data_IF_473123690965
#
_entry.id   IF_473123690965
#
_cell.length_a   1.000
_cell.length_b   1.000
_cell.length_c   1.000
_cell.angle_alpha   90.00
_cell.angle_beta   90.00
_cell.angle_gamma   90.00
#
_symmetry.space_group_name_H-M   'P 1'
#
loop_
_entity.id
_entity.type
_entity.pdbx_description
1 polymer ?
#
# COMPACT_ATOMS: atom_id res chain seq x y z
N UNK A 1 -48.09 28.45 -55.20
CA UNK A 1 -46.68 28.37 -54.87
C UNK A 1 -45.98 28.87 -53.88
N UNK A 2 -46.57 29.93 -53.45
CA UNK A 2 -45.77 30.56 -52.02
C UNK A 2 -45.71 29.59 -50.79
N UNK A 3 -46.58 28.67 -50.59
CA UNK A 3 -46.54 27.99 -49.27
C UNK A 3 -45.09 26.68 -49.25
N UNK A 4 -44.75 27.00 -49.94
CA UNK A 4 -43.47 25.48 -50.04
C UNK A 4 -41.75 26.69 -49.83
N UNK A 5 -41.75 27.71 -50.20
CA UNK A 5 -40.36 28.32 -50.06
C UNK A 5 -40.50 29.06 -48.66
N UNK A 6 -41.48 28.94 -47.88
CA UNK A 6 -41.52 29.64 -46.41
C UNK A 6 -41.22 28.51 -45.54
N UNK A 7 -41.65 27.47 -45.52
CA UNK A 7 -41.13 25.81 -44.88
C UNK A 7 -39.67 25.87 -45.00
N UNK A 8 -38.97 25.92 -46.29
CA UNK A 8 -37.34 25.54 -46.33
C UNK A 8 -36.75 27.10 -45.89
N UNK A 9 -36.84 28.24 -45.84
CA UNK A 9 -36.56 29.26 -44.78
C UNK A 9 -36.39 28.55 -43.40
N UNK A 10 -37.49 28.34 -42.93
CA UNK A 10 -37.87 28.37 -41.40
C UNK A 10 -36.66 27.33 -41.00
N UNK A 11 -36.59 26.31 -41.84
CA UNK A 11 -35.86 24.59 -41.77
C UNK A 11 -34.68 25.06 -41.32
N UNK A 12 -34.14 25.68 -42.58
CA UNK A 12 -32.91 26.33 -42.95
C UNK A 12 -32.29 27.16 -41.79
N UNK A 13 -33.17 28.06 -41.34
CA UNK A 13 -32.91 28.79 -40.15
C UNK A 13 -32.63 28.11 -38.58
N UNK A 14 -33.76 27.29 -38.47
CA UNK A 14 -34.04 25.61 -37.37
C UNK A 14 -32.31 25.77 -37.17
N UNK A 15 -31.51 24.92 -38.53
CA UNK A 15 -30.51 24.29 -38.39
C UNK A 15 -29.65 24.88 -38.27
N UNK A 16 -29.33 26.20 -38.50
CA UNK A 16 -28.64 27.05 -38.08
C UNK A 16 -28.12 27.29 -36.93
N UNK A 17 -29.32 27.52 -35.89
CA UNK A 17 -29.60 27.76 -34.79
C UNK A 17 -29.03 26.46 -34.10
N UNK A 18 -29.36 25.38 -34.36
CA UNK A 18 -28.93 24.25 -33.94
C UNK A 18 -27.46 23.78 -33.71
N UNK A 19 -26.93 24.01 -35.19
CA UNK A 19 -25.64 24.53 -35.55
C UNK A 19 -24.53 25.28 -34.53
N UNK A 20 -25.16 26.34 -34.12
CA UNK A 20 -24.43 27.62 -33.47
C UNK A 20 -24.77 27.34 -31.65
N UNK A 21 -25.76 26.70 -31.84
CA UNK A 21 -25.81 25.86 -30.26
C UNK A 21 -24.79 24.68 -30.13
N UNK A 22 -24.83 24.06 -30.73
CA UNK A 22 -23.39 22.97 -30.80
C UNK A 22 -22.17 23.44 -30.72
N UNK A 23 -21.88 24.05 -31.91
CA UNK A 23 -20.61 24.99 -31.68
C UNK A 23 -20.31 25.63 -30.41
N UNK A 24 -21.29 26.40 -30.12
CA UNK A 24 -21.04 27.11 -28.60
C UNK A 24 -20.90 25.88 -27.45
N UNK A 25 -21.88 24.66 -27.27
CA UNK A 25 -21.60 23.71 -26.65
C UNK A 25 -19.99 23.05 -26.82
N UNK A 26 -19.68 22.88 -27.63
CA UNK A 26 -18.12 22.33 -28.23
C UNK A 26 -17.18 23.71 -27.32
N UNK A 27 -17.06 24.92 -27.65
CA UNK A 27 -16.62 25.57 -27.33
C UNK A 27 -16.15 25.58 -25.59
N UNK A 28 -17.56 25.65 -25.07
CA UNK A 28 -18.01 25.82 -23.52
C UNK A 28 -17.03 24.31 -22.82
N UNK A 29 -17.09 23.17 -23.70
CA UNK A 29 -16.33 22.15 -23.04
C UNK A 29 -15.03 21.91 -23.32
N UNK A 30 -14.47 22.60 -24.22
CA UNK A 30 -13.16 23.15 -24.51
C UNK A 30 -12.88 23.73 -23.53
N UNK A 31 -13.19 24.86 -22.79
CA UNK A 31 -13.10 25.48 -22.21
C UNK A 31 -12.98 25.21 -21.01
N UNK A 32 -13.73 24.24 -20.56
CA UNK A 32 -13.93 23.44 -19.35
C UNK A 32 -12.77 22.42 -19.03
N UNK A 33 -12.45 21.91 -20.09
CA UNK A 33 -11.60 20.92 -20.12
C UNK A 33 -9.86 21.90 -20.17
N UNK A 34 -10.01 22.60 -20.93
CA UNK A 34 -8.62 24.00 -20.53
C UNK A 34 -8.55 23.74 -19.11
N UNK A 35 -9.78 24.77 -19.03
CA UNK A 35 -9.77 25.02 -17.15
C UNK A 35 -8.89 23.56 -16.08
N UNK A 36 -9.70 22.87 -16.35
CA UNK A 36 -9.34 21.50 -15.46
C UNK A 36 -7.89 21.17 -15.91
N UNK A 37 -7.36 20.89 -17.41
CA UNK A 37 -6.26 20.94 -17.63
C UNK A 37 -5.27 21.65 -17.01
N UNK A 38 -6.03 22.81 -16.85
CA UNK A 38 -5.01 24.01 -16.00
C UNK A 38 -4.92 23.82 -14.58
N UNK A 39 -5.77 23.31 -13.67
CA UNK A 39 -6.20 23.19 -12.36
C UNK A 39 -4.93 22.13 -11.71
N UNK A 40 -5.27 20.74 -12.73
CA UNK A 40 -4.87 19.78 -12.44
C UNK A 40 -3.18 19.98 -12.62
N UNK A 41 -2.76 20.92 -13.77
CA UNK A 41 -1.39 21.42 -13.98
C UNK A 41 -0.60 22.19 -12.41
N UNK A 42 -1.66 22.50 -12.51
CA UNK A 42 -1.17 23.76 -10.96
C UNK A 42 -1.34 22.88 -9.80
N UNK A 43 -2.10 21.71 -9.80
CA UNK A 43 -1.94 20.72 -8.19
C UNK A 43 -0.73 19.66 -8.89
N UNK A 44 -0.38 19.50 -9.92
CA UNK A 44 0.68 18.74 -10.12
C UNK A 44 2.01 19.90 -10.10
N UNK A 45 1.99 20.41 -10.31
CA UNK A 45 3.65 21.88 -9.85
C UNK A 45 3.58 22.20 -8.62
N UNK A 46 2.21 22.18 -8.13
CA UNK A 46 2.27 22.45 -6.43
C UNK A 46 2.37 21.46 -5.32
N UNK A 47 1.81 20.30 -6.07
CA UNK A 47 1.98 18.85 -5.41
C UNK A 47 3.59 18.56 -5.21
N UNK A 48 3.94 18.48 -4.79
CA UNK A 48 5.82 18.23 -3.84
C UNK A 48 6.04 16.77 -4.80
N UNK A 49 5.73 16.96 -6.03
CA UNK A 49 6.07 15.97 -7.10
C UNK A 49 7.77 16.00 -7.01
N UNK A 50 8.65 16.86 -6.38
CA UNK A 50 9.63 16.62 -6.85
C UNK A 50 10.32 16.11 -5.27
N UNK A 51 9.36 15.65 -4.27
CA UNK A 51 9.30 15.35 -3.07
C UNK A 51 9.13 13.86 -2.47
N UNK A 52 9.25 13.29 -3.38
CA UNK A 52 8.78 11.72 -3.13
C UNK A 52 9.79 11.44 -2.30
N UNK A 53 11.23 11.64 -2.04
CA UNK A 53 12.38 11.32 -0.91
C UNK A 53 12.00 12.19 -0.06
N UNK A 54 10.72 12.86 0.43
CA UNK A 54 10.15 13.23 2.11
C UNK A 54 9.20 11.64 2.54
N UNK A 55 9.78 10.95 3.77
CA UNK A 55 8.80 9.99 4.15
C UNK A 55 8.26 10.85 5.38
N UNK A 56 6.41 10.33 5.04
CA UNK A 56 5.66 10.73 6.03
C UNK A 56 5.67 9.82 6.89
N UNK A 57 5.98 10.20 8.59
CA UNK A 57 5.22 9.27 9.51
C UNK A 57 3.82 8.66 10.07
N UNK A 58 3.48 7.99 10.11
CA UNK A 58 2.20 8.09 10.13
C UNK A 58 1.64 7.14 11.49
N UNK A 59 1.36 7.80 12.21
CA UNK A 59 1.03 7.13 13.81
C UNK A 59 -0.51 6.56 13.84
N UNK A 60 -0.72 5.53 14.49
CA UNK A 60 -1.58 4.60 15.13
C UNK A 60 -1.24 4.13 16.47
N UNK A 61 -2.54 4.35 17.01
CA UNK A 61 -2.54 3.46 18.86
C UNK A 61 -3.19 3.03 18.57
N UNK A 62 -3.02 1.91 19.43
CA UNK A 62 -3.79 0.93 19.68
C UNK A 62 -3.93 0.47 21.16
N UNK A 63 -4.43 -0.44 21.48
CA UNK A 63 -5.21 -0.54 22.69
C UNK A 63 -5.10 -2.55 23.27
N UNK A 64 -5.07 -3.16 24.01
CA UNK A 64 -5.51 -4.18 24.36
C UNK A 64 -5.13 -5.02 25.46
N UNK A 65 -6.04 -6.05 25.70
CA UNK A 65 -5.55 -6.83 27.24
C UNK A 65 -4.84 -7.79 27.13
N UNK A 66 -4.21 -8.26 25.86
CA UNK A 66 -3.31 -9.08 25.88
C UNK A 66 -1.87 -8.32 25.59
N UNK A 67 -1.90 -7.17 25.73
CA UNK A 67 -0.34 -6.74 25.89
C UNK A 67 0.00 -6.14 27.30
N UNK A 68 0.88 -6.12 27.87
CA UNK A 68 1.39 -5.79 29.62
C UNK A 68 2.31 -4.93 29.47
N UNK A 69 3.11 -4.54 28.52
CA UNK A 69 3.75 -3.33 28.31
C UNK A 69 4.29 -2.66 26.91
N UNK A 70 4.00 -1.52 26.39
CA UNK A 70 3.95 -0.75 25.32
C UNK A 70 4.89 -1.34 24.48
N UNK A 71 4.21 -1.59 23.08
CA UNK A 71 5.16 -2.14 22.27
C UNK A 71 4.91 -1.46 20.96
N UNK A 72 5.77 -0.58 20.26
CA UNK A 72 6.18 -0.01 18.82
C UNK A 72 6.47 -0.99 17.80
N UNK A 73 5.66 -0.93 17.04
CA UNK A 73 5.94 -1.45 15.54
C UNK A 73 6.51 -0.68 14.45
N UNK A 74 6.79 -0.77 13.62
CA UNK A 74 7.23 -0.08 12.40
C UNK A 74 6.98 -0.44 11.05
N UNK A 75 5.87 -0.03 10.68
CA UNK A 75 5.55 -0.91 9.73
C UNK A 75 6.13 -0.57 8.01
N UNK A 76 6.73 -1.22 6.89
CA UNK A 76 6.98 -0.36 5.61
C UNK A 76 6.79 -1.51 4.94
N UNK A 77 6.38 -1.17 3.65
CA UNK A 77 6.14 -2.21 2.43
C UNK A 77 6.53 -1.19 1.11
N UNK A 78 6.09 -1.85 0.11
CA UNK A 78 6.57 -1.46 -1.22
C UNK A 78 7.27 -0.51 -1.59
N UNK A 79 8.71 -0.79 -1.49
CA UNK A 79 9.97 0.19 -1.31
C UNK A 79 10.11 -0.16 -2.90
N UNK A 80 9.95 -1.41 -3.80
CA UNK A 80 10.33 -1.28 -4.92
C UNK A 80 11.73 -0.87 -5.52
N UNK A 81 12.54 -1.17 -4.54
CA UNK A 81 14.49 -0.62 -4.45
C UNK A 81 14.76 0.56 -4.51
N UNK A 82 13.44 1.05 -4.42
CA UNK A 82 13.48 3.04 -4.05
C UNK A 82 14.90 3.10 -3.16
N UNK A 83 15.31 4.12 -3.08
CA UNK A 83 16.16 4.83 -2.29
C UNK A 83 15.95 5.75 -1.62
N UNK A 84 16.47 5.76 -0.16
CA UNK A 84 16.23 7.35 0.65
C UNK A 84 17.35 7.81 0.55
N UNK A 85 17.98 8.25 0.26
CA UNK A 85 19.69 8.88 0.27
C UNK A 85 20.47 8.00 -0.39
N UNK A 86 21.82 8.11 -0.39
CA UNK A 86 22.68 6.82 -0.32
C UNK A 86 22.63 5.72 0.08
N UNK A 87 22.39 4.65 -0.11
CA UNK A 87 22.58 3.48 0.77
C UNK A 87 21.46 3.02 1.90
N UNK A 88 20.26 3.90 1.85
CA UNK A 88 19.43 4.55 2.34
C UNK A 88 19.67 5.22 3.82
N UNK A 89 20.58 5.92 3.87
CA UNK A 89 21.17 6.26 4.84
C UNK A 89 19.27 7.54 5.59
N UNK A 90 18.98 7.80 4.90
CA UNK A 90 18.16 8.72 5.23
C UNK A 90 17.02 7.85 6.27
N UNK A 91 16.42 6.80 5.61
CA UNK A 91 15.65 5.51 5.95
C UNK A 91 16.05 5.09 7.41
N UNK A 92 17.65 4.58 6.95
CA UNK A 92 17.63 4.02 8.33
C UNK A 92 17.97 4.70 9.69
N UNK A 93 18.34 5.87 9.23
CA UNK A 93 18.50 7.43 10.48
C UNK A 93 17.29 7.57 10.91
N UNK A 94 16.18 7.49 10.27
CA UNK A 94 14.72 7.17 10.75
C UNK A 94 14.19 6.25 11.53
N UNK A 95 14.30 4.97 11.02
CA UNK A 95 14.17 3.95 11.77
C UNK A 95 14.47 3.88 13.38
N UNK A 96 15.88 4.18 12.99
CA UNK A 96 16.74 4.50 14.24
C UNK A 96 16.34 5.28 15.43
N UNK A 97 15.73 6.16 15.19
CA UNK A 97 15.35 7.60 15.61
C UNK A 97 14.16 7.19 16.25
N UNK A 98 12.55 6.02 15.59
CA UNK A 98 11.63 5.82 16.00
C UNK A 98 11.85 4.82 17.04
N UNK A 99 13.00 4.12 17.54
CA UNK A 99 13.03 3.07 18.78
C UNK A 99 12.56 1.97 18.33
N UNK A 100 12.30 0.91 17.14
CA UNK A 100 11.03 0.18 17.03
C UNK A 100 11.41 -0.98 17.98
N UNK A 101 10.47 -1.49 18.70
CA UNK A 101 10.65 -2.78 19.28
C UNK A 101 10.61 -3.93 18.31
N UNK A 102 9.69 -3.61 16.97
CA UNK A 102 9.48 -4.64 15.63
C UNK A 102 9.36 -4.26 14.47
N UNK A 103 9.68 -4.41 13.83
CA UNK A 103 10.31 -3.50 12.31
C UNK A 103 9.44 -4.91 11.44
N UNK A 104 8.12 -4.86 10.94
CA UNK A 104 6.68 -5.48 9.98
C UNK A 104 7.48 -5.38 8.76
N UNK A 105 7.80 -6.07 6.95
CA UNK A 105 8.08 -5.54 5.94
C UNK A 105 7.05 -6.11 5.15
N UNK A 106 5.81 -5.79 4.71
CA UNK A 106 4.81 -6.16 4.15
C UNK A 106 5.40 -6.36 2.40
N UNK A 107 6.12 -6.82 2.62
CA UNK A 107 6.21 -7.67 0.50
C UNK A 107 6.51 -5.98 -0.47
N UNK A 108 6.96 -6.92 -1.46
CA UNK A 108 7.39 -5.68 -2.71
C UNK A 108 8.30 -4.51 -1.93
N UNK A 109 9.50 -5.09 -1.37
CA UNK A 109 10.50 -4.22 -1.14
C UNK A 109 12.04 -4.39 -2.50
N UNK A 110 11.46 -5.12 -3.31
CA UNK A 110 11.75 -5.39 -4.25
C UNK A 110 11.24 -5.28 -5.86
N UNK A 111 12.28 -5.26 -7.08
CA UNK A 111 11.25 -5.49 -8.04
C UNK A 111 11.40 -6.65 -8.54
N UNK A 112 10.65 -7.46 -9.59
CA UNK A 112 10.63 -8.89 -9.87
C UNK A 112 11.87 -8.79 -11.47
N UNK A 113 12.50 -7.79 -11.85
CA UNK A 113 13.18 -7.12 -12.54
C UNK A 113 14.71 -6.95 -12.31
N UNK A 114 14.27 -6.89 -10.82
CA UNK A 114 16.14 -7.09 -10.38
C UNK A 114 17.15 -7.98 -10.45
N UNK A 115 18.47 -7.83 -10.66
CA UNK A 115 19.27 -8.84 -10.62
C UNK A 115 20.23 -8.48 -9.70
N UNK A 116 20.44 -7.30 -9.14
CA UNK A 116 20.90 -7.31 -7.90
C UNK A 116 20.29 -6.70 -6.66
N UNK A 117 20.36 -7.81 -5.93
CA UNK A 117 19.32 -7.34 -4.22
C UNK A 117 20.28 -6.94 -3.04
N UNK A 118 21.35 -7.15 -3.43
CA UNK A 118 22.28 -6.60 -1.88
C UNK A 118 21.63 -5.45 -1.69
N UNK A 119 21.19 -4.20 -2.02
CA UNK A 119 20.49 -3.08 -1.40
C UNK A 119 19.65 -3.77 -0.19
N UNK A 120 18.81 -4.30 -0.75
CA UNK A 120 17.80 -4.88 0.29
C UNK A 120 18.23 -5.60 1.24
N UNK A 121 19.05 -6.15 0.95
CA UNK A 121 20.30 -7.52 2.16
C UNK A 121 21.03 -6.67 3.01
N UNK A 122 21.29 -5.44 2.59
CA UNK A 122 21.91 -4.29 3.26
C UNK A 122 21.30 -3.40 4.08
N UNK A 123 20.46 -3.17 3.80
CA UNK A 123 19.05 -2.52 4.05
C UNK A 123 18.77 -3.48 6.07
N UNK A 124 18.24 -4.76 5.41
CA UNK A 124 18.05 -6.29 6.21
C UNK A 124 18.89 -6.05 7.72
N UNK A 125 20.40 -5.72 6.40
CA UNK A 125 21.56 -6.66 7.75
C UNK A 125 21.33 -5.24 8.53
N UNK A 126 20.98 -4.36 8.56
CA UNK A 126 21.26 -3.17 9.72
C UNK A 126 20.41 -3.15 10.40
N UNK A 127 18.95 -3.20 9.72
CA UNK A 127 17.62 -3.09 10.59
C UNK A 127 17.60 -4.10 11.52
N UNK A 128 18.29 -5.48 11.36
CA UNK A 128 18.06 -6.54 12.65
C UNK A 128 19.05 -6.16 13.91
N UNK A 129 19.36 -4.78 13.82
CA UNK A 129 20.34 -4.64 14.91
C UNK A 129 19.98 -3.48 15.85
N UNK A 130 18.67 -3.10 15.02
CA UNK A 130 17.98 -1.88 15.82
C UNK A 130 16.49 -3.26 16.89
N UNK A 131 15.89 -3.64 15.74
CA UNK A 131 14.92 -4.64 16.16
C UNK A 131 14.92 -5.96 15.51
N UNK A 132 13.65 -6.93 16.27
CA UNK A 132 13.46 -8.20 14.83
C UNK A 132 13.01 -7.51 13.78
N UNK A 133 13.41 -8.28 12.40
CA UNK A 133 12.75 -8.14 11.29
C UNK A 133 12.24 -9.18 10.39
N UNK A 134 10.44 -8.62 10.62
CA UNK A 134 9.87 -9.81 9.89
C UNK A 134 9.41 -9.14 8.65
N UNK A 135 9.42 -10.24 7.26
CA UNK A 135 9.59 -9.65 6.11
C UNK A 135 8.72 -10.88 5.33
N UNK A 136 7.85 -10.53 4.98
CA UNK A 136 6.27 -11.34 3.94
C UNK A 136 6.90 -11.36 2.41
N UNK A 137 6.38 -11.86 1.70
CA UNK A 137 6.03 -11.80 -0.09
C UNK A 137 5.23 -11.22 -0.05
N UNK A 138 5.43 -9.88 -1.13
CA UNK A 138 4.80 -9.43 -2.36
C UNK A 138 4.71 -10.10 -3.23
N UNK A 139 3.94 -9.50 -4.35
CA UNK A 139 4.25 -10.45 -5.88
C UNK A 139 5.48 -10.19 -6.77
N UNK A 140 6.15 -9.26 -6.30
CA UNK A 140 7.56 -9.20 -7.10
C UNK A 140 8.50 -9.92 -6.54
N UNK A 141 8.49 -10.30 -4.95
CA UNK A 141 9.27 -11.25 -4.53
C UNK A 141 9.14 -12.49 -4.95
N UNK A 142 7.60 -12.86 -5.09
CA UNK A 142 7.33 -13.92 -5.73
C UNK A 142 7.64 -14.65 -7.13
N UNK A 143 7.63 -13.22 -7.83
CA UNK A 143 7.86 -13.51 -9.13
C UNK A 143 9.28 -13.39 -9.78
N UNK A 144 10.22 -12.58 -8.59
CA UNK A 144 11.47 -12.77 -8.78
C UNK A 144 12.16 -14.08 -8.14
N UNK A 145 11.68 -14.96 -7.24
CA UNK A 145 12.25 -15.84 -6.71
C UNK A 145 11.85 -17.46 -7.07
N UNK A 146 10.69 -17.34 -7.68
CA UNK A 146 10.01 -18.61 -8.29
C UNK A 146 9.88 -18.57 -10.32
N UNK A 147 9.63 -17.41 -10.72
CA UNK A 147 8.85 -17.05 -12.00
C UNK A 147 10.18 -16.28 -13.21
N UNK A 148 11.07 -15.71 -12.32
CA UNK A 148 11.55 -14.86 -13.35
C UNK A 148 12.97 -15.01 -13.10
N UNK A 149 13.95 -14.81 -12.44
CA UNK A 149 15.17 -14.51 -12.25
C UNK A 149 15.81 -15.76 -11.45
N UNK A 150 14.64 -16.09 -10.70
CA UNK A 150 15.25 -17.28 -9.48
C UNK A 150 16.18 -16.64 -8.61
N UNK A 151 16.55 -16.01 -7.94
CA UNK A 151 17.11 -15.11 -6.90
C UNK A 151 16.49 -15.97 -5.84
N UNK A 152 17.57 -16.66 -4.96
CA UNK A 152 17.41 -17.03 -3.62
C UNK A 152 17.27 -16.19 -2.34
N UNK A 153 16.08 -14.84 -2.38
CA UNK A 153 15.89 -13.72 -1.59
C UNK A 153 15.86 -14.26 -0.33
N UNK A 154 14.95 -14.95 -0.32
CA UNK A 154 14.72 -15.80 0.98
C UNK A 154 16.18 -16.21 1.63
N UNK A 155 16.87 -16.92 1.35
CA UNK A 155 18.56 -17.55 1.81
C UNK A 155 19.12 -16.05 2.03
N UNK A 156 19.27 -15.24 1.31
CA UNK A 156 19.73 -13.82 1.80
C UNK A 156 19.39 -13.61 2.74
N UNK A 157 18.46 -13.16 2.87
CA UNK A 157 17.39 -12.62 3.70
C UNK A 157 17.53 -13.16 5.37
N UNK A 158 17.16 -14.11 5.55
CA UNK A 158 18.09 -15.60 6.09
C UNK A 158 19.17 -15.10 7.17
N UNK A 159 20.32 -15.45 5.55
CA UNK A 159 21.56 -15.07 6.19
C UNK A 159 22.20 -13.77 6.83
N UNK A 160 21.40 -13.17 6.93
CA UNK A 160 20.95 -11.28 7.37
C UNK A 160 20.32 -10.96 8.47
N UNK A 161 19.79 -12.26 9.05
CA UNK A 161 19.15 -12.26 10.37
C UNK A 161 17.82 -11.97 9.60
N UNK A 162 17.05 -12.20 9.19
CA UNK A 162 15.50 -11.37 9.04
C UNK A 162 14.86 -12.61 9.22
N UNK A 163 13.76 -12.47 9.23
CA UNK A 163 12.75 -13.71 9.70
C UNK A 163 11.71 -13.18 8.23
N UNK A 164 12.19 -14.12 7.22
CA UNK A 164 11.66 -14.30 6.18
C UNK A 164 10.48 -15.31 6.15
N UNK A 165 9.51 -14.94 5.96
CA UNK A 165 7.63 -15.72 6.15
C UNK A 165 6.88 -15.90 4.74
N UNK A 166 6.34 -17.03 4.62
CA UNK A 166 5.45 -17.38 3.77
C UNK A 166 4.19 -17.39 4.20
N UNK A 167 3.80 -18.86 4.22
CA UNK A 167 2.20 -18.69 5.35
C UNK A 167 2.84 -19.92 6.31
N UNK A 168 2.96 -19.46 7.69
CA UNK A 168 3.28 -19.60 8.55
C UNK A 168 3.43 -18.26 9.53
N UNK A 169 3.16 -19.32 10.98
CA UNK A 169 3.57 -18.57 12.10
C UNK A 169 4.84 -18.69 13.39
N UNK A 170 5.07 -17.35 14.03
CA UNK A 170 6.43 -17.56 14.85
C UNK A 170 5.54 -16.60 16.25
N UNK A 171 6.21 -17.27 16.93
CA UNK A 171 5.43 -16.56 18.32
C UNK A 171 6.77 -16.08 19.55
N UNK A 172 6.86 -14.55 19.55
CA UNK A 172 8.10 -14.17 20.06
C UNK A 172 8.03 -13.13 21.32
N UNK A 173 8.86 -13.01 22.12
CA UNK A 173 8.42 -12.56 23.32
C UNK A 173 9.32 -10.81 23.21
N UNK A 174 8.75 -9.91 23.36
CA UNK A 174 9.04 -8.46 22.70
C UNK A 174 8.56 -8.06 24.33
N UNK A 175 9.44 -6.68 25.32
CA UNK A 175 8.98 -6.35 26.31
C UNK A 175 7.83 -7.09 27.20
N UNK A 176 7.84 -7.70 27.34
CA UNK A 176 7.17 -8.44 28.22
C UNK A 176 5.76 -9.16 28.13
N UNK A 177 5.74 -9.26 26.22
CA UNK A 177 4.45 -9.48 25.75
C UNK A 177 4.85 -10.89 24.75
N UNK A 178 3.58 -11.49 24.95
CA UNK A 178 4.07 -12.77 23.60
C UNK A 178 3.13 -12.39 22.22
N UNK A 179 3.61 -12.05 21.57
CA UNK A 179 3.01 -12.38 20.06
C UNK A 179 3.15 -13.31 19.21
N UNK A 180 2.25 -12.94 18.62
CA UNK A 180 1.81 -14.69 17.47
C UNK A 180 2.05 -13.91 16.27
N UNK A 181 3.00 -14.04 15.31
CA UNK A 181 3.49 -13.12 13.80
C UNK A 181 3.21 -13.49 13.11
N UNK A 182 1.76 -13.67 12.02
CA UNK A 182 1.94 -14.49 10.91
C UNK A 182 1.79 -14.00 9.58
N UNK A 183 2.57 -14.45 8.82
CA UNK A 183 2.55 -14.69 7.27
C UNK A 183 1.42 -15.25 6.58
N UNK A 184 1.10 -14.46 5.58
CA UNK A 184 -0.10 -15.18 4.89
C UNK A 184 0.48 -15.12 2.99
N UNK A 185 0.74 -15.70 1.95
CA UNK A 185 1.58 -15.52 0.70
C UNK A 185 0.41 -15.42 -0.14
N UNK A 186 -0.71 -15.74 0.40
CA UNK A 186 -2.15 -15.90 -0.87
C UNK A 186 -2.92 -14.37 -0.98
N UNK A 187 -3.51 -14.20 -1.95
CA UNK A 187 -4.08 -12.84 -2.32
C UNK A 187 -5.79 -13.57 -2.26
N UNK A 188 -7.43 -12.32 -2.51
CA UNK A 188 -8.11 -13.24 -2.28
C UNK A 188 -8.41 -14.07 -3.16
N UNK A 189 -7.77 -14.07 -4.32
CA UNK A 189 -8.30 -15.56 -5.42
C UNK A 189 -7.32 -16.82 -5.02
N UNK A 190 -6.07 -16.50 -4.43
CA UNK A 190 -5.27 -17.68 -4.33
C UNK A 190 -5.51 -18.41 -3.47
N UNK A 191 -6.04 -18.32 -2.31
CA UNK A 191 -6.58 -18.56 -1.07
C UNK A 191 -7.45 -19.65 -1.14
N UNK A 192 -6.97 -21.04 -0.09
CA UNK A 192 -6.87 -22.15 -0.54
C UNK A 192 -7.71 -23.01 0.81
N UNK A 193 -7.62 -24.23 0.73
CA UNK A 193 -7.78 -25.20 2.10
C UNK A 193 -6.52 -25.40 3.10
N UNK A 194 -5.56 -24.74 2.50
CA UNK A 194 -4.15 -25.06 3.49
C UNK A 194 -4.06 -23.34 3.92
N UNK A 195 -4.53 -22.30 3.41
CA UNK A 195 -4.65 -21.23 3.84
C UNK A 195 -5.72 -21.21 4.62
N UNK A 196 -6.98 -21.78 4.79
CA UNK A 196 -7.83 -22.21 5.51
C UNK A 196 -7.49 -22.87 7.06
N UNK A 197 -7.00 -24.09 6.99
CA UNK A 197 -6.25 -24.67 7.90
C UNK A 197 -5.09 -23.67 8.85
N UNK A 198 -4.12 -23.07 7.79
CA UNK A 198 -3.55 -22.26 8.53
C UNK A 198 -4.19 -20.84 9.39
N UNK A 199 -5.04 -20.47 9.15
CA UNK A 199 -5.84 -19.23 9.75
C UNK A 199 -6.27 -19.75 11.09
N UNK A 200 -7.00 -20.91 10.59
CA UNK A 200 -7.56 -21.75 12.33
C UNK A 200 -6.72 -22.15 13.44
N UNK A 201 -5.63 -22.52 12.56
CA UNK A 201 -4.11 -23.00 13.54
C UNK A 201 -3.75 -21.52 14.24
N UNK A 202 -3.75 -20.38 13.39
CA UNK A 202 -3.01 -19.02 13.47
C UNK A 202 -3.84 -18.35 14.65
N UNK A 203 -5.49 -18.66 14.39
CA UNK A 203 -6.44 -17.99 15.30
C UNK A 203 -5.78 -18.58 16.76
N UNK A 204 -5.78 -19.73 17.16
CA UNK A 204 -6.22 -20.29 18.63
C UNK A 204 -4.45 -19.96 19.03
N UNK A 205 -4.75 -19.72 20.89
CA UNK A 205 -4.17 -19.17 21.49
C UNK A 205 -4.69 -17.43 22.26
N UNK A 206 -3.63 -16.79 22.82
CA UNK A 206 -4.41 -16.17 23.83
C UNK A 206 -3.69 -14.52 23.40
N UNK A 207 -2.42 -15.14 22.47
CA UNK A 207 -1.39 -14.28 22.43
C UNK A 207 -2.06 -12.93 21.50
N UNK A 208 -0.99 -11.88 21.49
CA UNK A 208 -1.32 -10.45 20.67
C UNK A 208 -1.28 -11.13 19.37
N UNK A 209 -2.00 -10.88 18.88
CA UNK A 209 -1.50 -11.54 17.02
C UNK A 209 -1.89 -10.54 15.85
N UNK A 210 -0.98 -10.73 15.48
CA UNK A 210 -0.18 -9.66 13.75
C UNK A 210 -0.15 -10.53 13.11
N UNK A 211 -1.18 -10.65 11.70
CA UNK A 211 -1.47 -11.48 10.34
C UNK A 211 -1.03 -10.11 9.65
N UNK A 212 0.54 -10.47 9.00
CA UNK A 212 1.23 -9.91 7.71
C UNK A 212 0.43 -10.69 6.26
N UNK A 213 -0.17 -9.58 5.49
CA UNK A 213 0.05 -10.68 3.99
C UNK A 213 -0.17 -9.15 3.64
N UNK A 214 0.66 -9.30 2.08
CA UNK A 214 0.64 -7.55 1.08
C UNK A 214 -0.75 -7.53 0.39
N UNK A 215 -1.33 -8.39 -0.19
CA UNK A 215 -2.77 -7.81 -0.32
C UNK A 215 -3.76 -7.63 0.59
N UNK A 216 -3.87 -6.34 0.34
CA UNK A 216 -5.54 -5.91 1.29
C UNK A 216 -6.72 -7.04 1.16
N UNK A 217 -7.16 -7.57 -0.13
CA UNK A 217 -7.91 -8.37 -0.84
C UNK A 217 -7.96 -9.79 -0.03
N UNK A 218 -7.32 -9.91 0.03
CA UNK A 218 -7.07 -11.45 1.29
C UNK A 218 -7.66 -11.13 2.41
N UNK A 219 -7.07 -9.88 3.48
CA UNK A 219 -8.23 -9.53 4.42
C UNK A 219 -9.84 -9.40 4.39
N UNK A 220 -10.03 -8.26 3.18
CA UNK A 220 -11.54 -7.57 3.25
C UNK A 220 -12.42 -9.17 2.20
N UNK A 221 -11.90 -9.79 1.43
CA UNK A 221 -12.92 -11.00 1.22
C UNK A 221 -12.31 -12.28 1.72
N UNK A 222 -11.75 -12.91 2.21
CA UNK A 222 -11.42 -14.03 2.38
C UNK A 222 -11.39 -14.27 4.29
N UNK A 223 -10.74 -12.98 4.64
CA UNK A 223 -10.44 -13.29 6.27
C UNK A 223 -11.25 -11.97 6.86
N UNK A 224 -12.99 -11.64 6.35
CA UNK A 224 -13.48 -11.10 7.59
C UNK A 224 -13.82 -11.19 8.70
N UNK A 225 -13.56 -12.51 8.91
CA UNK A 225 -14.07 -12.89 10.66
C UNK A 225 -13.21 -13.28 11.26
N UNK A 226 -11.77 -12.55 10.86
CA UNK A 226 -10.98 -13.40 11.48
C UNK A 226 -10.25 -12.86 12.93
N UNK A 227 -10.38 -13.65 13.95
CA UNK A 227 -9.57 -13.48 15.13
C UNK A 227 -8.63 -13.11 15.10
N UNK A 228 -7.81 -11.79 14.85
CA UNK A 228 -6.68 -11.49 15.00
C UNK A 228 -7.03 -10.08 15.29
N UNK A 229 -5.71 -9.90 15.76
CA UNK A 229 -6.03 -8.42 16.59
C UNK A 229 -5.29 -6.90 15.91
N UNK A 230 -4.24 -7.68 14.93
CA UNK A 230 -3.88 -6.64 13.91
C UNK A 230 -3.29 -7.45 12.48
N UNK A 231 -4.25 -6.70 11.63
CA UNK A 231 -3.52 -7.34 9.90
C UNK A 231 -2.66 -6.09 9.53
N UNK A 232 -2.10 -6.54 8.66
CA UNK A 232 -1.03 -5.81 8.01
C UNK A 232 -0.82 -5.79 6.72
N UNK A 233 -1.05 -4.69 5.70
CA UNK A 233 -0.85 -4.93 4.20
C UNK A 233 -0.13 -4.08 3.67
N UNK A 234 0.42 -4.07 2.32
CA UNK A 234 0.65 -2.99 1.44
C UNK A 234 -0.11 -2.73 0.12
N UNK A 235 0.84 -3.14 -1.03
CA UNK A 235 0.32 -3.50 -2.20
C UNK A 235 -0.24 -2.30 -3.11
N UNK A 236 -1.44 -1.66 -2.33
CA UNK A 236 -2.41 -0.60 -3.30
C UNK A 236 -1.57 1.09 -3.40
N UNK A 237 -0.47 0.80 -2.71
CA UNK A 237 0.65 1.96 -2.90
C UNK A 237 -0.19 3.67 -2.40
N UNK A 238 -1.29 3.54 -1.85
CA UNK A 238 -2.00 4.65 -1.20
C UNK A 238 -3.06 4.99 -2.71
N UNK A 239 -2.88 3.94 -3.97
CA UNK A 239 -3.85 4.36 -5.26
C UNK A 239 -3.20 5.43 -5.92
N UNK A 240 -1.72 5.21 -5.66
CA UNK A 240 -0.74 6.12 -6.35
C UNK A 240 -1.01 7.58 -6.62
N UNK A 241 -2.11 8.25 -6.72
CA UNK A 241 -2.63 9.92 -6.58
C UNK A 241 -3.44 9.99 -5.77
N UNK A 242 -3.43 10.98 -4.87
CA UNK A 242 -4.60 11.07 -3.68
C UNK A 242 -5.31 12.27 -3.89
N UNK A 243 -6.44 12.33 -3.98
CA UNK A 243 -7.39 13.89 -3.87
C UNK A 243 -7.51 13.71 -2.33
N UNK A 244 -7.53 15.03 -1.95
CA UNK A 244 -7.69 15.05 -0.78
C UNK A 244 -8.77 15.75 0.19
N UNK A 245 -9.32 14.83 0.93
CA UNK A 245 -10.82 14.48 1.21
C UNK A 245 -11.41 13.13 0.81
N UNK A 246 -10.72 12.82 -0.23
CA UNK A 246 -11.88 11.40 -1.34
C UNK A 246 -10.57 10.28 -0.86
N UNK A 247 -9.58 10.43 -0.68
CA UNK A 247 -8.28 9.20 -0.97
C UNK A 247 -7.89 9.13 -2.10
N UNK A 248 -7.51 8.09 -2.32
CA UNK A 248 -6.57 6.73 -3.12
C UNK A 248 -7.37 6.93 -4.76
N UNK A 249 -6.85 7.74 -5.83
CA UNK A 249 -7.20 7.57 -7.18
C UNK A 249 -7.83 6.45 -8.00
N UNK A 250 -6.90 5.66 -8.33
CA UNK A 250 -6.85 4.35 -8.66
C UNK A 250 -5.89 3.46 -8.23
N UNK A 251 -5.96 2.05 -8.32
CA UNK A 251 -5.15 0.76 -8.51
C UNK A 251 -5.42 -0.18 -9.37
N UNK A 252 -4.72 -0.51 -10.18
CA UNK A 252 -4.63 -1.76 -11.34
C UNK A 252 -5.90 -2.76 -11.04
N UNK A 253 -5.94 -3.80 -9.73
CA UNK A 253 -6.76 -4.78 -9.40
C UNK A 253 -7.75 -4.08 -8.83
N UNK A 254 -8.30 -3.09 -8.15
CA UNK A 254 -9.12 -2.36 -7.89
C UNK A 254 -10.16 -1.61 -8.74
N UNK A 255 -9.11 -0.94 -9.37
CA UNK A 255 -9.76 0.03 -10.23
C UNK A 255 -9.87 1.82 -9.77
N UNK A 256 -10.62 1.96 -9.92
CA UNK A 256 -10.96 3.85 -9.34
C UNK A 256 -11.54 3.85 -7.89
N UNK A 257 -11.05 4.71 -7.26
CA UNK A 257 -11.16 4.62 -5.83
C UNK A 257 -11.22 3.79 -5.07
N UNK A 258 -10.03 3.26 -4.50
CA UNK A 258 -9.74 2.06 -3.97
C UNK A 258 -10.31 1.91 -2.56
N UNK A 259 -11.29 0.97 -2.07
CA UNK A 259 -11.47 1.34 -0.79
C UNK A 259 -10.29 1.46 0.69
N UNK A 260 -9.17 0.35 0.06
CA UNK A 260 -8.46 0.23 1.32
C UNK A 260 -7.12 0.23 0.41
N UNK A 261 -6.68 2.29 0.23
CA UNK A 261 -5.78 2.45 -0.54
C UNK A 261 -4.90 2.73 0.96
N UNK A 262 -4.80 3.02 1.29
CA UNK A 262 -3.97 3.24 2.98
C UNK A 262 -4.74 3.91 4.45
N UNK A 263 -4.69 3.53 5.55
CA UNK A 263 -4.95 3.68 6.33
C UNK A 263 -5.36 2.49 7.65
N UNK A 264 -5.75 2.96 8.87
CA UNK A 264 -5.90 2.22 10.05
C UNK A 264 -7.88 1.98 9.57
N UNK A 265 -8.14 0.44 9.40
CA UNK A 265 -9.36 0.07 9.64
C UNK A 265 -9.95 -0.89 10.37
N UNK A 266 -11.28 -0.64 10.76
CA UNK A 266 -11.83 -1.95 11.76
C UNK A 266 -12.31 -3.33 11.03
N UNK A 267 -11.30 -4.18 11.29
CA UNK A 267 -11.37 -5.67 10.89
C UNK A 267 -11.34 -6.65 11.41
N UNK A 268 -11.95 -7.78 11.15
CA UNK A 268 -12.67 -8.72 11.58
C UNK A 268 -13.36 -8.67 13.54
N UNK A 269 -12.34 -9.00 14.53
CA UNK A 269 -12.28 -8.65 15.92
C UNK A 269 -11.28 -7.33 16.29
N UNK A 270 -10.03 -7.38 15.48
CA UNK A 270 -9.00 -6.12 15.47
C UNK A 270 -9.49 -5.34 14.28
N UNK A 271 -8.48 -4.88 13.79
CA UNK A 271 -7.78 -3.40 13.15
C UNK A 271 -6.54 -4.00 11.86
N UNK A 272 -7.22 -3.79 10.85
CA UNK A 272 -6.40 -3.87 9.30
C UNK A 272 -5.50 -2.10 8.96
N UNK A 273 -4.09 -2.49 9.10
CA UNK A 273 -3.42 -1.34 8.82
C UNK A 273 -3.24 -1.89 7.54
N UNK A 274 -3.27 -0.74 6.28
CA UNK A 274 -2.80 -0.77 4.62
C UNK A 274 -1.96 0.46 4.89
N UNK A 275 -0.61 0.17 4.67
CA UNK A 275 0.54 0.99 4.17
C UNK A 275 0.43 1.52 2.95
N UNK A 276 0.74 2.98 2.66
CA UNK A 276 0.83 3.79 1.49
C UNK A 276 2.40 2.87 0.70
N UNK A 277 3.03 2.53 1.80
CA UNK A 277 4.26 2.07 1.38
C UNK A 277 5.41 2.81 0.54
N UNK A 278 6.52 2.89 0.77
CA UNK A 278 7.23 3.13 0.45
C UNK A 278 8.37 4.17 -1.07
N UNK A 279 8.30 2.88 -1.81
CA UNK A 279 8.63 3.57 -3.30
C UNK A 279 7.83 3.41 -4.35
N UNK A 280 8.05 3.62 -5.96
CA UNK A 280 6.84 3.30 -6.52
C UNK A 280 7.05 2.58 -7.53
N UNK A 281 6.76 1.60 -8.25
CA UNK A 281 6.24 0.93 -9.33
C UNK A 281 5.74 1.24 -10.75
N UNK A 282 6.50 1.35 -11.90
CA UNK A 282 5.63 2.08 -12.62
C UNK A 282 5.83 3.39 -13.42
N UNK A 283 5.14 3.86 -14.23
CA UNK A 283 5.09 5.16 -15.13
C UNK A 283 4.01 6.02 -14.18
N UNK A 284 3.39 5.93 -13.65
CA UNK A 284 3.01 6.82 -12.53
C UNK A 284 2.96 7.44 -11.54
N UNK A 285 3.57 8.50 -11.21
CA UNK A 285 4.07 8.99 -10.14
C UNK A 285 3.44 9.12 -9.01
N UNK A 286 3.58 8.97 -7.61
CA UNK A 286 3.12 9.17 -6.56
C UNK A 286 2.81 10.87 -7.01
N UNK A 287 1.32 11.46 -6.57
CA UNK A 287 1.17 12.47 -6.53
C UNK A 287 0.15 13.18 -5.21
N UNK A 288 0.26 13.75 -4.35
CA UNK A 288 -0.32 14.02 -3.00
C UNK A 288 -0.32 12.68 -2.14
N UNK A 289 0.44 11.96 -2.65
CA UNK A 289 1.11 10.40 -1.76
C UNK A 289 2.12 10.72 -1.29
N UNK A 290 2.88 10.73 -0.30
CA UNK A 290 4.17 10.93 -0.04
C UNK A 290 4.45 9.34 0.32
N UNK A 291 5.96 9.00 0.38
CA UNK A 291 6.39 7.54 1.15
C UNK A 291 6.03 7.43 2.72
N UNK A 292 5.56 6.24 2.88
CA UNK A 292 5.07 6.57 4.24
C UNK A 292 5.61 5.26 4.51
N UNK A 293 5.79 5.51 6.13
CA UNK A 293 6.01 4.46 7.26
C UNK A 293 5.07 4.73 8.10
N UNK A 294 4.68 3.72 8.93
CA UNK A 294 3.42 3.25 9.70
C UNK A 294 4.09 2.79 11.33
N UNK A 295 3.84 3.90 11.85
CA UNK A 295 4.15 3.59 13.14
C UNK A 295 3.19 2.99 14.00
N UNK A 296 3.10 2.22 14.76
CA UNK A 296 1.70 1.43 15.71
C UNK A 296 2.32 1.01 17.26
N UNK A 297 2.08 2.16 18.29
CA UNK A 297 2.34 2.31 19.38
C UNK A 297 0.82 1.42 20.45
N UNK A 298 1.28 -0.10 20.39
CA UNK A 298 0.40 -0.34 21.25
C UNK A 298 0.54 -0.78 22.84
N UNK A 299 -0.37 0.05 23.58
CA UNK A 299 -0.48 -0.29 25.10
C UNK A 299 -1.25 -0.83 25.62
N UNK A 300 -0.83 -1.32 26.87
CA UNK A 300 -2.26 -2.26 27.69
C UNK A 300 -3.30 -1.42 28.30
N UNK A 301 -4.82 -1.90 27.88
CA UNK A 301 -5.62 -1.65 28.02
C UNK A 301 -6.03 -1.47 29.52
#
# INVERSE_FOLDING_TARGET
MERKGFRSEAVRKEILRLKKRRKRRRIRIMLILGIIVVLCSEVILKSDFIDNKQIELTYYQLSSDQINSPVRLVIMADLHSGTFGEKNERLKTQLQELEPDLILMAGDMINDTDSDVSGIVDLCGYLVKIAPVYYILGNHEGNLMYTGKKVPLDKYLYEAGVHFMYTNYETITVNDNVLKIGAMAANAETYNEEDAQFEAEFEEGKEFKILMAHYPDLFTERLQSAKVDLGVAGHYHGGLIRIPGIGGLFHWDTGFFPAYAGGLYPWGEGNLIVTRGLGNHGLIPRINNKPELVIVDISPR
#
